data_IF_142358103844
#
_entry.id   IF_142358103844
#
_cell.length_a   1.000
_cell.length_b   1.000
_cell.length_c   1.000
_cell.angle_alpha   90.00
_cell.angle_beta   90.00
_cell.angle_gamma   90.00
#
_symmetry.space_group_name_H-M   'P 1'
#
loop_
_entity.id
_entity.type
_entity.pdbx_description
1 polymer ?
#
# COMPACT_ATOMS: atom_id res chain seq x y z
N UNK A 1 -7.27 -2.04 -0.40
CA UNK A 1 -6.44 -1.35 -0.38
C UNK A 1 -5.02 -1.60 0.09
N UNK A 2 -4.20 -0.50 -0.16
CA UNK A 2 -2.57 -1.37 -0.33
C UNK A 2 -1.77 -0.52 0.64
N UNK A 3 -1.97 0.38 1.35
CA UNK A 3 -1.76 1.37 1.97
C UNK A 3 -1.18 0.45 3.66
N UNK A 4 -0.81 -0.35 3.84
CA UNK A 4 -0.72 -0.57 5.41
C UNK A 4 0.41 -1.01 5.24
N UNK A 5 1.64 -0.30 6.02
CA UNK A 5 2.66 0.20 6.12
C UNK A 5 3.53 1.37 5.29
N UNK A 6 2.30 1.72 4.36
CA UNK A 6 3.09 3.11 3.76
C UNK A 6 2.48 4.66 3.29
N UNK A 7 1.52 4.56 4.65
CA UNK A 7 0.90 5.57 5.20
C UNK A 7 0.52 5.91 6.94
N UNK A 8 0.59 7.02 7.50
CA UNK A 8 -0.03 7.32 8.98
C UNK A 8 -1.13 7.19 9.17
N UNK A 9 -1.76 6.73 8.02
CA UNK A 9 -3.46 6.90 8.07
C UNK A 9 -3.88 6.37 9.43
N UNK A 10 -4.31 5.81 10.47
CA UNK A 10 -4.71 5.59 11.51
C UNK A 10 -6.02 4.98 10.89
N UNK A 11 -6.99 5.42 10.57
CA UNK A 11 -8.50 5.39 10.94
C UNK A 11 -8.69 5.67 9.26
N UNK A 12 -9.97 4.74 8.54
CA UNK A 12 -10.27 4.61 7.28
C UNK A 12 -11.76 4.49 7.42
N UNK A 13 -12.78 5.49 7.27
CA UNK A 13 -14.01 5.54 7.34
C UNK A 13 -14.45 4.70 6.14
N UNK A 14 -14.88 3.35 6.51
CA UNK A 14 -15.53 2.74 5.79
C UNK A 14 -17.22 2.71 5.05
N UNK A 15 -17.30 3.25 3.75
CA UNK A 15 -18.87 3.69 3.37
C UNK A 15 -19.71 2.28 4.03
N UNK A 16 -21.06 2.94 4.00
CA UNK A 16 -22.22 2.12 4.36
C UNK A 16 -22.44 1.19 3.23
N UNK A 17 -22.78 -0.37 3.37
CA UNK A 17 -22.67 -1.06 2.36
C UNK A 17 -21.79 -1.70 2.12
N UNK A 18 -20.96 -1.47 2.22
CA UNK A 18 -19.18 -2.52 2.05
C UNK A 18 -19.16 -3.69 3.04
N UNK A 19 -19.27 -4.58 2.23
CA UNK A 19 -19.36 -6.19 2.25
C UNK A 19 -18.16 -6.42 2.77
N UNK A 20 -16.99 -6.28 2.29
CA UNK A 20 -15.49 -6.44 2.03
C UNK A 20 -14.64 -5.59 2.23
N UNK A 21 -13.16 -5.75 3.29
CA UNK A 21 -12.85 -4.60 2.70
C UNK A 21 -10.91 -5.36 2.56
N UNK A 22 -10.32 -5.36 1.70
CA UNK A 22 -9.17 -5.69 1.18
C UNK A 22 -7.76 -4.93 1.63
N UNK A 23 -7.09 -5.52 2.67
CA UNK A 23 -6.03 -4.70 2.93
C UNK A 23 -4.35 -5.27 2.29
N UNK A 24 -3.36 -5.02 1.23
CA UNK A 24 -2.01 -5.85 1.20
C UNK A 24 -0.81 -5.17 1.63
N UNK A 25 -0.21 -5.99 1.95
CA UNK A 25 1.15 -5.72 2.76
C UNK A 25 2.16 -5.47 1.51
N UNK A 26 1.89 -5.91 0.02
CA UNK A 26 2.63 -5.94 -1.35
C UNK A 26 3.81 -4.36 -1.25
N UNK A 27 3.06 -3.33 -0.76
CA UNK A 27 3.67 -1.97 -1.17
C UNK A 27 4.33 -1.84 -0.09
N UNK A 28 3.77 -1.40 1.62
CA UNK A 28 4.21 -0.85 2.48
C UNK A 28 5.45 -1.38 2.56
N UNK A 29 5.95 -2.81 2.60
CA UNK A 29 6.76 -3.61 3.13
C UNK A 29 7.61 -4.40 2.37
N UNK A 30 6.79 -4.27 0.53
CA UNK A 30 7.96 -4.45 -0.51
C UNK A 30 7.58 -6.31 -0.68
N UNK A 31 6.67 -6.99 0.26
CA UNK A 31 6.31 -8.30 -0.26
C UNK A 31 5.24 -8.48 -1.14
N UNK A 32 5.35 -8.15 -2.34
CA UNK A 32 4.71 -8.13 -3.50
C UNK A 32 4.74 -9.62 -4.08
N UNK A 33 6.08 -9.95 -4.21
CA UNK A 33 6.41 -11.90 -4.28
C UNK A 33 5.47 -12.23 -3.59
N UNK A 34 5.15 -12.36 -2.22
CA UNK A 34 4.31 -13.18 -1.31
C UNK A 34 2.66 -12.78 -1.69
N UNK A 35 2.46 -12.62 -2.44
CA UNK A 35 0.63 -12.28 -2.71
C UNK A 35 0.05 -12.46 -1.38
N UNK A 36 -0.09 -11.65 -0.19
CA UNK A 36 -0.76 -11.83 0.67
C UNK A 36 -1.57 -10.44 0.87
N UNK A 37 -2.49 -10.82 2.21
CA UNK A 37 -3.24 -9.44 2.53
C UNK A 37 -4.30 -10.09 3.60
N UNK A 38 -4.32 -8.78 4.25
CA UNK A 38 -5.72 -9.30 5.00
C UNK A 38 -7.25 -9.26 4.68
N UNK A 39 -8.59 -9.43 4.79
CA UNK A 39 -9.85 -9.20 4.03
C UNK A 39 -10.17 -9.22 5.52
N UNK A 40 -11.41 -8.31 5.58
CA UNK A 40 -12.38 -7.66 6.52
C UNK A 40 -13.77 -8.55 6.03
N UNK A 41 -14.63 -9.35 6.51
CA UNK A 41 -15.54 -9.62 5.69
C UNK A 41 -16.87 -9.73 6.69
N UNK A 42 -18.14 -9.13 6.49
CA UNK A 42 -19.50 -9.18 7.31
C UNK A 42 -19.68 -10.99 7.27
N UNK A 43 -19.57 -11.61 6.46
CA UNK A 43 -19.97 -12.62 6.30
C UNK A 43 -19.05 -13.56 6.00
N UNK A 44 -18.85 -14.67 6.04
CA UNK A 44 -17.58 -16.01 5.29
C UNK A 44 -17.60 -16.03 4.25
N UNK A 45 -16.52 -15.02 3.41
CA UNK A 45 -17.12 -15.85 1.64
C UNK A 45 -16.43 -16.73 1.47
N UNK A 46 -17.18 -17.44 0.28
CA UNK A 46 -17.46 -19.23 0.11
C UNK A 46 -15.96 -19.54 -0.34
N UNK A 47 -15.40 -18.89 -1.07
CA UNK A 47 -13.87 -19.11 -1.44
C UNK A 47 -12.78 -19.29 0.04
N UNK A 48 -13.18 -18.38 1.34
CA UNK A 48 -12.55 -18.31 1.80
C UNK A 48 -12.80 -19.42 2.99
N UNK A 49 -13.78 -19.64 3.18
CA UNK A 49 -14.29 -20.83 3.75
C UNK A 49 -13.54 -22.36 3.28
N UNK A 50 -13.98 -22.48 1.58
CA UNK A 50 -13.24 -23.55 1.03
C UNK A 50 -11.59 -23.46 1.20
N UNK A 51 -11.11 -22.66 0.93
CA UNK A 51 -9.86 -22.41 1.34
C UNK A 51 -8.99 -22.62 2.89
N UNK A 52 -9.90 -22.38 3.94
CA UNK A 52 -9.76 -22.69 5.12
C UNK A 52 -10.57 -24.40 5.67
N UNK A 53 -11.49 -24.65 4.91
CA UNK A 53 -11.88 -26.02 5.32
C UNK A 53 -10.52 -27.24 4.28
N UNK A 54 -10.07 -26.52 3.07
CA UNK A 54 -9.12 -27.55 2.77
C UNK A 54 -7.69 -27.47 3.08
N UNK A 55 -7.44 -26.27 3.80
CA UNK A 55 -5.91 -25.99 4.47
C UNK A 55 -5.05 -25.26 3.19
N UNK A 56 -5.74 -25.02 2.32
CA UNK A 56 -4.84 -24.61 1.17
C UNK A 56 -4.65 -23.15 1.34
N UNK A 57 -3.07 -23.19 2.26
CA UNK A 57 -2.96 -21.72 2.75
C UNK A 57 -1.48 -21.66 1.62
N UNK A 58 -1.10 -20.39 1.71
CA UNK A 58 0.48 -19.74 1.47
C UNK A 58 1.11 -19.74 2.56
N UNK A 59 1.55 -20.60 3.53
CA UNK A 59 2.16 -21.12 4.78
C UNK A 59 3.10 -20.08 4.47
N UNK A 60 3.67 -20.20 3.79
CA UNK A 60 5.41 -19.10 3.66
C UNK A 60 5.23 -17.69 3.64
N UNK A 61 3.78 -17.21 3.33
CA UNK A 61 3.40 -16.08 2.74
C UNK A 61 2.83 -15.79 4.13
N UNK A 62 2.00 -16.30 4.96
CA UNK A 62 1.59 -15.92 6.24
C UNK A 62 2.59 -15.97 6.99
N UNK A 63 3.88 -16.96 7.44
CA UNK A 63 4.53 -16.58 8.39
C UNK A 63 5.58 -15.55 8.04
N UNK A 64 5.74 -15.10 6.80
CA UNK A 64 6.20 -13.54 6.73
C UNK A 64 5.27 -12.66 7.37
N UNK A 65 4.48 -12.36 6.78
CA UNK A 65 3.64 -11.74 7.43
C UNK A 65 3.57 -11.37 9.03
N UNK A 66 3.23 -12.50 9.28
CA UNK A 66 3.21 -12.71 10.74
C UNK A 66 4.67 -11.99 11.29
N UNK A 67 5.55 -12.77 10.83
CA UNK A 67 7.05 -12.10 10.97
C UNK A 67 7.19 -10.28 11.32
N UNK A 68 6.00 -10.19 10.06
CA UNK A 68 6.28 -8.21 9.75
C UNK A 68 4.93 -7.62 10.78
N UNK A 69 4.18 -8.53 11.21
CA UNK A 69 3.53 -7.78 12.35
C UNK A 69 3.45 -8.00 13.59
N UNK A 70 4.70 -8.96 14.19
CA UNK A 70 5.55 -9.37 14.90
C UNK A 70 6.82 -8.11 15.58
N UNK A 71 7.23 -7.66 14.57
CA UNK A 71 8.39 -6.93 14.26
C UNK A 71 8.64 -5.20 13.95
N UNK A 72 7.03 -5.24 13.55
CA UNK A 72 7.22 -3.81 12.88
C UNK A 72 5.80 -3.15 13.26
N UNK A 73 5.61 -1.77 13.27
CA UNK A 73 4.59 -1.14 13.64
C UNK A 73 3.92 -0.72 12.28
N UNK A 74 2.80 -0.30 11.87
CA UNK A 74 2.06 -0.22 11.03
C UNK A 74 2.37 1.27 10.04
N UNK A 75 3.10 1.97 10.93
CA UNK A 75 3.32 3.10 10.31
C UNK A 75 4.92 3.10 10.40
N UNK A 76 5.53 2.21 11.24
CA UNK A 76 7.14 2.28 10.89
C UNK A 76 7.62 2.54 9.36
N UNK A 77 7.21 1.94 8.22
CA UNK A 77 7.93 2.61 7.16
C UNK A 77 7.67 3.64 6.43
N UNK A 78 6.37 3.75 7.36
CA UNK A 78 6.08 5.38 6.73
C UNK A 78 7.00 6.46 7.55
N UNK A 79 7.28 6.24 8.47
CA UNK A 79 8.30 7.30 9.22
C UNK A 79 9.70 7.55 8.80
N UNK A 80 10.21 5.65 8.78
CA UNK A 80 11.65 5.62 8.10
C UNK A 80 11.60 6.35 6.91
N UNK A 81 11.06 6.56 5.76
CA UNK A 81 11.10 7.19 4.51
C UNK A 81 10.26 8.59 4.04
N UNK A 82 9.53 8.99 5.03
CA UNK A 82 8.24 10.35 4.81
C UNK A 82 9.47 11.32 4.83
N UNK A 83 10.74 11.54 5.59
CA UNK A 83 11.54 12.61 5.03
C UNK A 83 12.42 12.26 3.49
N UNK A 84 12.90 11.17 3.52
CA UNK A 84 12.69 11.35 2.13
C UNK A 84 12.09 11.24 1.00
N UNK A 85 10.88 11.10 0.96
CA UNK A 85 9.87 11.42 0.38
C UNK A 85 10.10 12.97 -0.09
N UNK A 86 10.25 13.87 1.24
CA UNK A 86 10.04 15.01 1.34
C UNK A 86 11.00 15.79 0.23
N UNK A 87 12.54 15.01 0.47
CA UNK A 87 13.58 15.48 0.07
C UNK A 87 13.52 15.47 -1.27
N UNK A 88 12.81 14.13 -1.81
CA UNK A 88 12.67 14.01 -3.30
C UNK A 88 11.62 14.79 -4.25
N UNK A 89 10.58 14.46 -3.39
CA UNK A 89 9.46 15.79 -3.82
C UNK A 89 9.90 17.40 -4.35
N UNK A 90 11.15 18.31 -3.06
CA UNK A 90 11.19 19.10 -3.45
C UNK A 90 12.80 19.13 -4.19
N UNK A 91 13.45 18.15 -4.74
CA UNK A 91 14.50 18.35 -5.60
C UNK A 91 13.95 18.26 -7.20
N UNK A 92 12.78 17.24 -7.54
CA UNK A 92 12.36 17.16 -8.93
C UNK A 92 10.90 17.99 -8.65
N UNK A 93 10.32 19.31 -7.87
CA UNK A 93 9.42 19.73 -8.41
C UNK A 93 8.09 19.03 -7.85
N UNK A 94 8.12 18.19 -7.33
CA UNK A 94 6.82 16.82 -7.00
C UNK A 94 6.14 17.33 -5.98
N UNK A 95 5.04 17.12 -5.50
CA UNK A 95 4.14 17.28 -4.84
C UNK A 95 3.73 15.90 -3.84
N UNK A 96 4.15 15.40 -2.38
CA UNK A 96 4.34 14.60 -1.77
C UNK A 96 2.99 14.06 -1.23
N UNK A 97 2.73 12.68 -1.89
CA UNK A 97 1.41 11.95 -1.19
C UNK A 97 0.92 11.38 0.27
N UNK A 98 0.18 11.22 1.01
CA UNK A 98 0.05 10.40 2.09
C UNK A 98 0.54 9.22 2.01
N UNK A 99 1.33 8.51 1.20
CA UNK A 99 1.63 7.40 0.87
C UNK A 99 3.14 7.39 0.57
N UNK A 100 4.30 7.18 0.94
CA UNK A 100 5.62 7.50 1.24
C UNK A 100 6.53 7.15 -0.86
N UNK A 101 5.67 6.28 -1.17
CA UNK A 101 6.27 5.92 -2.44
C UNK A 101 5.57 6.08 -3.36
N UNK A 102 4.73 7.46 -3.57
CA UNK A 102 3.80 7.87 -4.28
C UNK A 102 4.04 9.76 -4.37
N UNK A 103 3.93 10.21 -5.39
CA UNK A 103 4.16 11.77 -5.22
C UNK A 103 2.95 12.07 -6.23
N UNK A 104 2.82 13.21 -6.66
CA UNK A 104 2.30 14.38 -7.85
C UNK A 104 2.62 15.12 -8.47
N UNK A 105 2.01 15.34 -9.64
CA UNK A 105 3.05 16.59 -10.81
C UNK A 105 1.79 17.12 -11.32
N UNK A 106 1.56 18.44 -11.58
CA UNK A 106 1.11 18.90 -12.88
C UNK A 106 2.05 18.91 -14.34
N UNK A 107 2.87 18.71 -14.21
CA UNK A 107 3.80 18.44 -15.16
C UNK A 107 3.42 17.49 -16.32
N UNK A 108 2.80 18.70 -17.53
CA UNK A 108 2.48 18.20 -18.65
C UNK A 108 3.02 16.74 -19.47
N UNK A 109 4.74 16.49 -19.44
CA UNK A 109 5.28 15.31 -19.77
C UNK A 109 4.80 14.22 -18.84
N UNK A 110 4.43 13.91 -17.80
CA UNK A 110 3.56 12.99 -16.90
C UNK A 110 2.60 12.99 -17.35
N UNK A 111 1.71 13.90 -17.17
CA UNK A 111 0.38 13.91 -17.50
C UNK A 111 0.03 13.02 -18.73
N UNK A 112 0.64 13.66 -20.05
CA UNK A 112 0.73 12.82 -21.78
C UNK A 112 0.87 11.14 -20.99
N UNK A 113 1.80 11.14 -20.45
CA UNK A 113 2.81 9.70 -20.59
C UNK A 113 1.71 8.56 -19.19
N UNK A 114 0.87 8.97 -18.66
CA UNK A 114 0.56 7.88 -17.55
C UNK A 114 -1.24 8.49 -17.50
N UNK A 115 -1.61 7.20 -17.40
CA UNK A 115 -3.61 6.94 -17.70
C UNK A 115 -3.91 7.21 -16.22
N UNK A 116 -3.38 6.95 -14.97
CA UNK A 116 -3.48 7.24 -14.03
C UNK A 116 -3.69 8.47 -13.03
N UNK A 117 -4.70 9.58 -13.27
CA UNK A 117 -5.14 11.18 -12.80
C UNK A 117 -5.37 11.04 -11.60
N UNK A 118 -4.90 11.86 -10.57
CA UNK A 118 -5.77 12.06 -9.50
C UNK A 118 -5.59 13.29 -8.86
N UNK A 119 -7.21 13.76 -9.30
CA UNK A 119 -7.57 15.36 -9.35
C UNK A 119 -6.84 16.23 -10.16
N UNK A 120 -6.45 15.59 -11.68
CA UNK A 120 -6.12 16.18 -13.14
C UNK A 120 -4.37 16.29 -12.71
N UNK A 121 -3.72 15.73 -11.07
CA UNK A 121 -2.00 15.72 -11.85
C UNK A 121 -2.10 14.33 -11.78
N UNK A 122 -0.66 14.28 -12.41
CA UNK A 122 -0.11 12.91 -12.35
C UNK A 122 0.17 12.12 -11.24
N UNK A 123 0.16 11.13 -11.15
CA UNK A 123 0.70 10.54 -9.93
C UNK A 123 1.93 9.32 -10.58
N UNK A 124 3.15 9.56 -10.14
CA UNK A 124 4.20 8.87 -9.99
C UNK A 124 4.69 8.18 -8.94
N UNK A 125 5.17 7.18 -9.07
CA UNK A 125 5.89 6.07 -8.37
C UNK A 125 7.31 6.65 -7.97
N UNK A 126 7.63 7.12 -6.83
CA UNK A 126 9.14 7.45 -7.01
C UNK A 126 10.35 5.97 -5.69
N UNK A 127 9.63 4.89 -5.62
CA UNK A 127 10.47 3.99 -4.92
C UNK A 127 11.87 4.27 -5.61
N UNK A 128 12.20 4.28 -7.03
CA UNK A 128 13.51 3.99 -7.46
C UNK A 128 14.75 5.32 -6.90
N UNK A 129 14.31 5.87 -6.44
CA UNK A 129 14.38 7.24 -5.98
C UNK A 129 14.80 7.21 -4.36
N UNK A 130 14.38 6.66 -3.86
CA UNK A 130 14.04 6.52 -2.52
C UNK A 130 15.18 5.25 -2.03
N UNK A 131 15.13 4.18 -2.64
CA UNK A 131 16.21 3.33 -2.93
C UNK A 131 18.04 3.61 -3.07
N UNK A 132 18.03 4.67 -3.82
CA UNK A 132 19.09 4.89 -3.99
C UNK A 132 19.89 5.73 -2.81
#
# INVERSE_FOLDING_TARGET
CTYIGSTNIQRIDIPEGTEQVFFSFSKGFGTIGQRLGLVYTKEEHPTLARLKRLENWNYNGVRTIQMIMNNFTVDEMWNRNREKQIKICNEYGFKPSDCFFLATTKDLYYKERRRMRWNNDARICITPLIEK
#
